data_IF_173340853859
#
_entry.id   IF_173340853859
#
_cell.length_a   1.000
_cell.length_b   1.000
_cell.length_c   1.000
_cell.angle_alpha   90.00
_cell.angle_beta   90.00
_cell.angle_gamma   90.00
#
_symmetry.space_group_name_H-M   'P 1'
#
loop_
_entity.id
_entity.type
_entity.pdbx_description
1 polymer ?
#
# COMPACT_ATOMS: atom_id res chain seq x y z
N UNK A 1 -2.18 18.09 -2.54
CA UNK A 1 -1.90 16.74 -2.06
C UNK A 1 -2.19 17.28 -0.21
N UNK A 2 -2.36 16.46 0.74
CA UNK A 2 -2.03 16.98 2.75
C UNK A 2 -3.73 17.09 3.01
N UNK A 3 -4.52 16.59 2.43
CA UNK A 3 -5.63 16.77 2.72
C UNK A 3 -6.75 15.33 3.05
N UNK A 4 -5.65 14.24 3.39
CA UNK A 4 -5.45 12.36 3.88
C UNK A 4 -6.44 11.94 2.64
N UNK A 5 -6.74 12.37 1.28
CA UNK A 5 -7.49 11.85 1.16
C UNK A 5 -6.46 10.15 0.47
N UNK A 6 -5.03 10.27 0.18
CA UNK A 6 -4.60 8.94 -0.17
C UNK A 6 -4.29 8.34 0.77
N UNK A 7 -4.04 8.74 2.07
CA UNK A 7 -4.54 7.74 3.30
C UNK A 7 -5.85 6.98 3.20
N UNK A 8 -6.63 7.60 2.87
CA UNK A 8 -8.35 7.43 3.11
C UNK A 8 -8.53 6.12 2.25
N UNK A 9 -7.70 6.34 0.75
CA UNK A 9 -8.27 5.69 -0.36
C UNK A 9 -7.47 4.47 -0.04
N UNK A 10 -5.97 4.66 0.28
CA UNK A 10 -5.46 3.14 0.28
C UNK A 10 -5.90 2.30 1.17
N UNK A 11 -6.57 3.09 2.78
CA UNK A 11 -7.17 2.43 3.86
C UNK A 11 -8.17 1.23 3.11
N UNK A 12 -8.80 1.89 2.50
CA UNK A 12 -10.39 1.52 1.73
C UNK A 12 -9.87 0.27 1.25
N UNK A 13 -9.27 0.10 0.18
CA UNK A 13 -7.94 -0.79 -0.74
C UNK A 13 -7.91 -1.54 -0.05
N UNK A 14 -7.22 -1.47 1.63
CA UNK A 14 -6.47 -2.48 2.19
C UNK A 14 -7.64 -3.65 2.75
N UNK A 15 -8.91 -2.56 3.52
CA UNK A 15 -9.82 -3.40 3.83
C UNK A 15 -10.76 -4.14 2.72
N UNK A 16 -11.10 -3.67 1.47
CA UNK A 16 -11.84 -4.33 0.66
C UNK A 16 -10.99 -5.62 0.01
N UNK A 17 -10.26 -5.33 -0.05
CA UNK A 17 -8.46 -6.68 0.28
C UNK A 17 -8.90 -7.74 0.78
N UNK A 18 -9.36 -7.51 2.16
CA UNK A 18 -9.01 -8.28 3.35
C UNK A 18 -10.62 -8.89 3.37
N UNK A 19 -11.25 -8.17 3.14
CA UNK A 19 -12.80 -8.08 3.63
C UNK A 19 -13.71 -8.90 2.38
N UNK A 20 -13.61 -8.36 0.97
CA UNK A 20 -14.22 -8.96 0.25
C UNK A 20 -13.14 -9.72 -0.75
N UNK A 21 -12.42 -9.81 -0.46
CA UNK A 21 -11.18 -10.60 -1.75
C UNK A 21 -10.14 -11.83 -1.09
N UNK A 22 -10.47 -11.43 0.44
CA UNK A 22 -9.59 -12.59 1.26
C UNK A 22 -7.99 -12.62 1.22
N UNK A 23 -7.71 -11.60 0.99
CA UNK A 23 -6.21 -11.08 0.18
C UNK A 23 -5.70 -10.89 1.54
N UNK A 24 -4.18 -11.37 1.57
CA UNK A 24 -3.42 -11.31 3.11
C UNK A 24 -2.41 -10.53 2.45
N UNK A 25 -2.56 -9.74 1.24
CA UNK A 25 -0.96 -8.88 0.99
C UNK A 25 -1.69 -7.90 -0.44
N UNK A 26 -1.45 -6.46 -0.25
CA UNK A 26 -1.31 -5.25 -1.22
C UNK A 26 0.18 -5.19 -1.97
N UNK A 27 0.24 -4.88 -3.23
CA UNK A 27 1.29 -4.77 -3.73
C UNK A 27 0.81 -3.47 -4.53
N UNK A 28 1.48 -2.08 -4.35
CA UNK A 28 1.70 -1.16 -4.91
C UNK A 28 2.66 -0.55 -5.89
N UNK A 29 2.46 -0.55 -7.21
CA UNK A 29 3.03 0.02 -8.24
C UNK A 29 3.93 1.15 -7.88
N UNK A 30 5.19 1.64 -7.65
CA UNK A 30 5.30 2.71 -7.12
C UNK A 30 6.92 3.65 -7.48
N UNK A 31 6.83 4.72 -8.59
CA UNK A 31 7.82 5.60 -8.51
C UNK A 31 8.87 5.58 -7.42
N UNK A 32 9.95 5.62 -7.50
CA UNK A 32 10.97 6.13 -6.75
C UNK A 32 10.86 7.09 -5.25
N UNK A 33 11.01 8.03 -6.31
CA UNK A 33 10.36 9.09 -5.15
C UNK A 33 8.87 9.43 -4.20
N UNK A 34 8.09 8.23 -4.38
CA UNK A 34 7.17 7.90 -3.56
C UNK A 34 6.76 7.45 -2.97
N UNK A 35 7.88 5.99 -2.80
CA UNK A 35 8.35 4.96 -1.89
C UNK A 35 8.19 5.27 -0.63
N UNK A 36 8.39 6.76 0.40
CA UNK A 36 8.34 6.97 1.32
C UNK A 36 7.33 7.06 1.95
N UNK A 37 6.49 7.31 1.22
CA UNK A 37 5.29 7.30 1.28
C UNK A 37 4.06 6.21 1.85
N UNK A 38 4.88 5.05 1.58
CA UNK A 38 4.21 3.86 1.64
C UNK A 38 4.82 3.00 2.84
N UNK A 39 6.34 3.23 2.74
CA UNK A 39 6.71 3.31 4.14
C UNK A 39 6.19 3.60 5.57
N UNK A 40 6.08 4.88 5.44
CA UNK A 40 5.57 5.59 6.55
C UNK A 40 4.39 4.70 7.22
N UNK A 41 3.51 3.90 6.26
CA UNK A 41 1.94 3.14 6.22
C UNK A 41 2.47 1.37 6.42
N UNK A 42 3.76 1.33 6.55
CA UNK A 42 4.27 -0.33 6.66
C UNK A 42 4.60 -0.85 5.61
N UNK A 43 4.69 -0.52 4.53
CA UNK A 43 4.85 -0.77 3.07
C UNK A 43 6.55 -1.07 3.38
N UNK A 44 6.80 -2.18 2.51
CA UNK A 44 8.51 -2.44 2.34
C UNK A 44 8.35 -3.10 0.94
N UNK A 45 9.43 -2.42 0.39
CA UNK A 45 9.83 -2.93 -0.97
C UNK A 45 10.38 -4.28 -1.13
N UNK A 46 9.76 -4.40 -2.21
CA UNK A 46 10.10 -5.53 -2.65
C UNK A 46 11.10 -6.13 -3.34
N UNK A 47 12.29 -6.90 -3.31
CA UNK A 47 13.67 -6.93 -3.41
C UNK A 47 13.32 -7.08 -5.31
N UNK A 48 14.82 -6.19 -6.10
CA UNK A 48 14.58 -6.66 -7.65
C UNK A 48 13.11 -5.98 -8.14
N UNK A 49 12.18 -4.99 -7.25
CA UNK A 49 11.04 -5.08 -8.05
C UNK A 49 10.51 -3.17 -8.03
N UNK A 50 9.54 -3.13 -8.76
CA UNK A 50 9.06 -1.70 -8.69
C UNK A 50 7.99 -1.92 -7.52
N UNK A 51 7.49 -2.93 -6.63
CA UNK A 51 6.15 -3.24 -5.86
C UNK A 51 6.49 -2.26 -4.75
N UNK A 52 5.61 -1.66 -4.15
CA UNK A 52 5.57 -2.20 -2.37
C UNK A 52 5.16 -2.58 -1.97
N UNK A 53 5.31 -3.61 -1.15
CA UNK A 53 4.18 -4.64 -0.22
C UNK A 53 3.71 -4.17 1.12
N UNK A 54 2.69 -4.65 1.59
CA UNK A 54 2.65 -4.65 3.00
C UNK A 54 1.61 -5.89 2.88
N UNK A 55 1.65 -6.75 3.98
CA UNK A 55 1.08 -8.25 4.93
C UNK A 55 -0.36 -7.18 5.70
N UNK A 56 -1.26 -7.49 5.32
CA UNK A 56 -2.82 -6.82 5.56
C UNK A 56 -3.23 -8.47 6.10
N UNK A 57 -3.75 -8.07 7.50
CA UNK A 57 -4.63 -8.77 8.46
C UNK A 57 -5.43 -8.35 9.06
#
# INVERSE_FOLDING_TARGET
QHRGFGKALLAEAERIALEEFDKKKVLVISGVGAREYFRKRGYKRLDGSLYMMKRIS
#
